data_IF_970792567016
#
_entry.id   IF_970792567016
#
_cell.length_a   1.000
_cell.length_b   1.000
_cell.length_c   1.000
_cell.angle_alpha   90.00
_cell.angle_beta   90.00
_cell.angle_gamma   90.00
#
_symmetry.space_group_name_H-M   'P 1'
#
loop_
_entity.id
_entity.type
_entity.pdbx_description
1 polymer ?
#
# COMPACT_ATOMS: atom_id res chain seq x y z
N UNK A 1 7.94 -12.32 -1.31
CA UNK A 1 6.77 -11.85 -0.86
C UNK A 1 6.86 -11.23 0.56
N UNK A 2 6.66 -10.11 1.14
CA UNK A 2 6.11 -9.65 2.59
C UNK A 2 4.95 -10.09 3.08
N UNK A 3 5.11 -10.50 3.95
CA UNK A 3 3.68 -11.09 4.95
C UNK A 3 3.14 -10.22 5.69
N UNK A 4 3.75 -9.04 5.86
CA UNK A 4 3.11 -7.83 7.00
C UNK A 4 2.12 -6.80 6.12
N UNK A 5 2.86 -6.48 4.56
CA UNK A 5 2.49 -6.08 3.30
C UNK A 5 1.27 -6.89 3.15
N UNK A 6 0.99 -7.83 2.98
CA UNK A 6 -0.20 -8.86 2.51
C UNK A 6 -1.34 -8.88 3.58
N UNK A 7 -0.58 -9.16 4.52
CA UNK A 7 -1.99 -9.26 6.27
C UNK A 7 -2.51 -7.77 5.74
N UNK A 8 -2.04 -6.27 5.49
CA UNK A 8 -2.14 -4.95 5.49
C UNK A 8 -3.32 -5.02 4.52
N UNK A 9 -2.98 -5.38 3.51
CA UNK A 9 -3.74 -5.46 2.13
C UNK A 9 -5.14 -5.77 2.79
N UNK A 10 -4.91 -7.46 2.98
CA UNK A 10 -5.98 -8.48 3.14
C UNK A 10 -6.99 -7.34 3.98
N UNK A 11 -6.63 -7.49 5.40
CA UNK A 11 -7.59 -6.75 5.74
C UNK A 11 -7.77 -5.26 5.73
N UNK A 12 -7.38 -4.79 4.94
CA UNK A 12 -8.23 -3.09 4.57
C UNK A 12 -9.04 -3.38 3.33
N UNK A 13 -9.86 -4.68 3.07
CA UNK A 13 -10.86 -5.17 2.46
C UNK A 13 -12.00 -5.93 3.85
N UNK A 14 -11.59 -6.60 4.66
CA UNK A 14 -12.46 -7.30 5.56
C UNK A 14 -12.55 -6.65 7.38
N UNK A 15 -11.79 -5.53 7.64
CA UNK A 15 -12.03 -5.50 9.11
C UNK A 15 -12.05 -3.93 9.12
N UNK A 16 -13.16 -3.13 9.16
CA UNK A 16 -13.40 -1.98 8.90
C UNK A 16 -12.82 -1.11 9.80
N UNK A 17 -13.05 -1.34 11.17
CA UNK A 17 -12.48 -0.49 12.93
C UNK A 17 -10.90 -0.43 12.34
N UNK A 18 -10.65 -1.93 12.19
CA UNK A 18 -9.05 -1.35 12.16
C UNK A 18 -8.69 -0.79 10.60
N UNK A 19 -9.13 -0.45 9.48
CA UNK A 19 -9.07 0.09 8.15
C UNK A 19 -9.24 1.99 8.41
N UNK A 20 -9.97 2.08 9.56
CA UNK A 20 -10.91 3.45 9.58
C UNK A 20 -9.50 4.34 11.14
N UNK A 21 -8.89 2.92 11.51
CA UNK A 21 -7.87 3.52 12.58
C UNK A 21 -6.49 3.70 11.81
N UNK A 22 -6.23 2.64 10.75
CA UNK A 22 -4.68 2.34 10.23
C UNK A 22 -4.84 3.03 8.82
N UNK A 23 -5.70 4.03 7.98
CA UNK A 23 -5.45 4.52 7.09
C UNK A 23 -4.94 5.17 7.05
N UNK A 24 -5.12 6.47 8.03
CA UNK A 24 -4.62 7.43 7.65
C UNK A 24 -3.40 7.89 7.91
N UNK A 25 -2.30 6.39 8.12
CA UNK A 25 -1.13 6.74 8.97
C UNK A 25 -0.42 5.67 7.30
N UNK A 26 -1.36 4.91 6.94
CA UNK A 26 -0.63 4.00 5.73
C UNK A 26 -0.22 5.23 4.45
N UNK A 27 0.99 4.93 3.76
CA UNK A 27 1.02 5.46 2.54
C UNK A 27 1.66 4.82 1.74
N UNK A 28 1.68 4.88 0.27
CA UNK A 28 1.51 4.18 -0.95
C UNK A 28 3.04 3.39 -0.64
N UNK A 29 3.85 4.77 -0.70
CA UNK A 29 5.18 4.13 -0.74
C UNK A 29 5.56 3.29 0.33
N UNK A 30 4.96 2.70 1.08
CA UNK A 30 5.48 2.18 2.09
C UNK A 30 5.35 0.59 1.93
N UNK A 31 4.82 0.59 0.39
CA UNK A 31 4.76 -0.88 0.01
C UNK A 31 5.93 -1.26 -0.42
N UNK A 32 6.66 -2.25 -0.78
CA UNK A 32 7.88 -2.71 -1.52
C UNK A 32 7.17 -3.11 -3.13
N UNK A 33 6.22 -3.62 -3.55
CA UNK A 33 5.92 -3.76 -4.96
C UNK A 33 5.03 -2.96 -5.42
N UNK A 34 5.36 -2.55 -6.68
CA UNK A 34 4.28 -1.61 -7.25
C UNK A 34 2.88 -2.51 -7.65
N UNK A 35 3.07 -3.98 -7.18
CA UNK A 35 1.71 -4.04 -7.37
C UNK A 35 0.97 -3.76 -5.88
N UNK A 36 1.52 -3.94 -5.23
CA UNK A 36 0.89 -3.52 -4.03
C UNK A 36 0.69 -2.12 -3.42
N UNK A 37 1.13 -1.35 -4.04
CA UNK A 37 1.28 0.08 -3.74
C UNK A 37 0.17 0.40 -5.13
N UNK A 38 0.02 -0.08 -6.28
CA UNK A 38 -1.82 0.59 -7.05
C UNK A 38 -2.88 -0.25 -5.98
N UNK A 39 -2.30 -1.49 -5.43
CA UNK A 39 -3.31 -2.16 -5.09
C UNK A 39 -4.29 -0.95 -3.92
N UNK A 40 -3.19 -0.58 -2.80
CA UNK A 40 -3.24 0.26 -1.83
C UNK A 40 -3.82 1.66 -2.47
N UNK A 41 -3.67 1.73 -3.29
CA UNK A 41 -3.86 3.24 -4.40
C UNK A 41 -5.56 3.11 -4.22
N UNK A 42 -5.68 2.08 -5.12
CA UNK A 42 -7.10 1.89 -5.54
C UNK A 42 -8.19 1.92 -4.12
N UNK A 43 -7.70 0.59 -2.97
CA UNK A 43 -8.29 0.79 -2.06
C UNK A 43 -8.57 1.97 -1.11
N UNK A 44 -7.54 3.22 -1.39
CA UNK A 44 -7.89 4.39 -0.26
C UNK A 44 -8.58 5.45 -1.08
N UNK A 45 -8.67 5.27 -2.53
CA UNK A 45 -9.29 5.91 -3.21
C UNK A 45 -10.73 5.92 -3.05
N UNK A 46 -11.35 4.47 -2.99
CA UNK A 46 -12.49 3.97 -2.96
C UNK A 46 -12.99 4.17 -1.69
N UNK A 47 -12.53 4.11 -0.24
CA UNK A 47 -12.92 4.67 1.05
C UNK A 47 -12.98 6.25 1.11
N UNK A 48 -11.94 6.92 0.30
CA UNK A 48 -11.90 8.09 0.45
C UNK A 48 -13.41 9.05 -0.25
N UNK A 49 -13.84 7.95 -1.81
CA UNK A 49 -15.03 8.39 -2.09
C UNK A 49 -16.10 7.92 -1.80
N UNK A 50 -16.33 6.86 -1.40
CA UNK A 50 -17.61 6.26 -0.96
C UNK A 50 -17.43 5.98 0.78
N UNK A 51 -16.70 6.05 1.77
CA UNK A 51 -16.61 5.94 3.19
C UNK A 51 -17.61 4.96 3.35
N UNK A 52 -16.46 3.63 2.73
CA UNK A 52 -17.04 2.53 3.00
C UNK A 52 -15.87 1.49 2.59
N UNK A 53 -16.02 0.28 3.20
CA UNK A 53 -14.75 -0.76 2.52
C UNK A 53 -15.26 -1.07 1.09
N UNK A 54 -13.98 -1.57 0.29
CA UNK A 54 -14.57 -1.80 -0.93
C UNK A 54 -14.31 -3.72 -1.36
N UNK A 55 -14.75 -4.20 -1.92
CA UNK A 55 -15.45 -5.57 -1.93
C UNK A 55 -14.14 -6.09 -3.24
N UNK A 56 -13.69 -7.40 -2.97
CA UNK A 56 -12.78 -7.71 -4.33
C UNK A 56 -12.84 -7.87 -5.66
N UNK A 57 -14.01 -7.43 -5.78
CA UNK A 57 -14.95 -7.15 -7.04
C UNK A 57 -15.08 -5.86 -7.59
N UNK A 58 -15.13 -4.97 -6.35
CA UNK A 58 -15.33 -3.51 -7.05
C UNK A 58 -13.82 -2.97 -6.78
N UNK A 59 -12.97 -3.83 -6.59
CA UNK A 59 -11.36 -3.24 -6.58
C UNK A 59 -10.88 -3.74 -7.63
N UNK A 60 -11.15 -5.00 -8.04
CA UNK A 60 -10.99 -5.35 -9.99
C UNK A 60 -11.46 -4.79 -10.80
N UNK A 61 -12.60 -4.04 -10.85
CA UNK A 61 -13.37 -3.53 -11.66
C UNK A 61 -12.90 -2.45 -11.74
N UNK A 62 -12.74 -1.35 -10.41
CA UNK A 62 -11.79 -0.41 -10.58
C UNK A 62 -10.51 -0.17 -11.30
N UNK A 63 -9.39 -1.35 -10.73
CA UNK A 63 -8.61 -1.26 -11.42
C UNK A 63 -8.83 -1.67 -13.25
N UNK A 64 -9.79 -2.08 -13.50
CA UNK A 64 -9.86 -2.65 -14.97
C UNK A 64 -9.66 -1.71 -16.22
N UNK A 65 -10.93 -0.46 -15.04
CA UNK A 65 -11.11 0.70 -15.76
C UNK A 65 -9.46 1.92 -15.51
N UNK A 66 -8.75 1.57 -15.05
CA UNK A 66 -7.86 2.27 -15.04
C UNK A 66 -7.01 2.23 -16.48
N UNK A 67 -6.57 3.51 -17.18
CA UNK A 67 -5.81 3.35 -18.65
C UNK A 67 -4.07 3.54 -18.10
N UNK A 68 -3.86 4.49 -16.81
CA UNK A 68 -2.52 4.51 -17.01
C UNK A 68 -1.51 3.04 -16.17
N UNK A 69 -2.19 1.75 -16.39
CA UNK A 69 -1.77 0.78 -16.05
C UNK A 69 -1.28 -0.24 -17.26
N UNK A 70 -0.38 -0.96 -17.73
CA UNK A 70 -0.52 -2.17 -18.66
C UNK A 70 -1.12 -3.12 -17.92
N UNK A 71 -1.20 -4.49 -19.23
CA UNK A 71 -2.08 -5.70 -19.19
C UNK A 71 -1.33 -6.26 -17.90
N UNK A 72 -0.07 -6.52 -17.77
CA UNK A 72 0.60 -6.93 -17.21
C UNK A 72 0.53 -6.62 -15.67
N UNK A 73 0.46 -5.51 -15.12
CA UNK A 73 0.04 -4.77 -14.44
C UNK A 73 -1.36 -5.08 -13.59
N UNK A 74 -2.55 -5.27 -14.35
CA UNK A 74 -3.56 -5.61 -14.09
C UNK A 74 -3.85 -7.15 -13.71
N UNK A 75 -2.89 -7.70 -14.82
CA UNK A 75 -3.31 -9.08 -14.41
C UNK A 75 -2.80 -9.23 -12.72
N UNK A 76 -1.08 -8.84 -12.65
CA UNK A 76 -1.02 -8.92 -11.35
C UNK A 76 -1.14 -8.59 -10.37
N UNK A 77 -2.21 -7.44 -10.14
CA UNK A 77 -3.02 -6.70 -9.36
C UNK A 77 -3.98 -8.08 -8.95
N UNK A 78 -5.24 -8.60 -10.65
CA UNK A 78 -5.52 -9.50 -10.09
C UNK A 78 -5.39 -10.82 -9.11
N UNK A 79 -4.33 -11.33 -9.52
CA UNK A 79 -3.87 -12.42 -9.03
C UNK A 79 -3.71 -12.29 -7.60
N UNK A 80 -3.23 -10.69 -7.38
CA UNK A 80 -2.86 -10.99 -5.68
C UNK A 80 -4.16 -10.67 -5.00
N UNK A 81 -5.08 -9.74 -5.49
CA UNK A 81 -6.32 -9.59 -4.97
C UNK A 81 -7.42 -11.36 -4.59
N UNK A 82 -7.26 -12.22 -5.47
CA UNK A 82 -7.73 -13.12 -5.83
C UNK A 82 -6.99 -13.94 -4.51
N UNK A 83 -5.98 -13.68 -4.25
CA UNK A 83 -4.98 -14.57 -3.10
C UNK A 83 -5.37 -14.15 -1.97
N UNK A 84 -6.31 -13.09 -1.72
CA UNK A 84 -6.12 -12.16 -0.01
C UNK A 84 -7.47 -13.01 0.37
N UNK A 85 -7.12 -13.62 1.71
CA UNK A 85 -8.16 -13.91 2.11
C UNK A 85 -8.56 -12.72 3.84
N UNK A 86 -9.38 -13.28 4.18
CA UNK A 86 -9.83 -13.45 5.93
C UNK A 86 -9.01 -14.09 6.83
N UNK A 87 -8.25 -13.64 7.25
CA UNK A 87 -7.46 -14.20 8.21
C UNK A 87 -7.65 -13.82 9.51
N UNK A 88 -8.44 -14.80 10.38
CA UNK A 88 -9.04 -13.36 11.78
C UNK A 88 -7.86 -13.15 12.66
N UNK A 89 -6.88 -12.64 12.77
CA UNK A 89 -5.94 -11.77 13.91
C UNK A 89 -6.54 -11.08 14.77
N UNK A 90 -5.79 -11.28 15.73
CA UNK A 90 -5.86 -10.32 16.84
C UNK A 90 -6.19 -8.53 16.50
N UNK A 91 -7.13 -8.01 16.92
CA UNK A 91 -7.38 -6.34 15.96
C UNK A 91 -6.25 -5.57 16.54
N UNK A 92 -5.64 -5.73 18.00
CA UNK A 92 -4.65 -4.46 18.46
C UNK A 92 -3.59 -5.45 18.24
N UNK A 93 -3.24 -6.87 17.99
CA UNK A 93 -1.81 -7.30 17.21
C UNK A 93 -1.95 -6.25 15.80
N UNK A 94 -2.84 -6.43 15.20
CA UNK A 94 -2.74 -6.01 13.99
C UNK A 94 -2.48 -4.44 13.54
N UNK A 95 -3.37 -3.76 14.79
CA UNK A 95 -2.95 -2.44 14.87
C UNK A 95 -1.70 -1.69 14.83
N UNK A 96 -1.21 -2.71 16.46
CA UNK A 96 0.71 -2.43 16.89
C UNK A 96 1.47 -2.68 16.10
N UNK A 97 1.11 -3.80 14.91
CA UNK A 97 2.09 -4.17 13.98
C UNK A 97 2.25 -3.22 12.53
N UNK A 98 0.60 -2.91 12.53
CA UNK A 98 0.37 -1.91 11.17
C UNK A 98 1.30 -0.67 11.69
N UNK A 99 1.32 0.01 12.73
CA UNK A 99 1.98 0.93 13.10
C UNK A 99 3.09 0.67 13.20
N UNK A 100 3.80 -0.18 13.68
CA UNK A 100 4.99 -0.10 13.18
C UNK A 100 5.78 -0.41 11.85
N UNK A 101 4.91 -1.32 11.24
CA UNK A 101 5.60 -1.34 9.98
C UNK A 101 5.51 0.41 9.39
N UNK A 102 4.46 0.94 9.56
CA UNK A 102 4.58 2.39 9.18
C UNK A 102 5.60 3.52 9.38
N UNK A 103 6.12 3.16 10.72
CA UNK A 103 6.77 4.06 11.08
C UNK A 103 8.64 3.45 10.93
N UNK A 104 8.81 2.37 10.48
CA UNK A 104 9.78 1.26 9.76
C UNK A 104 10.13 2.08 8.63
N UNK A 105 9.02 2.01 7.63
CA UNK A 105 9.14 2.24 6.11
C UNK A 105 9.64 4.07 6.25
N UNK A 106 8.47 4.71 7.39
CA UNK A 106 8.86 5.93 6.84
C UNK A 106 10.00 6.40 7.10
N UNK A 107 11.08 5.58 8.31
CA UNK A 107 12.29 5.76 8.49
C UNK A 107 13.10 5.72 7.30
N UNK A 108 12.99 4.41 6.75
CA UNK A 108 13.53 3.67 5.28
C UNK A 108 13.32 4.77 4.40
N UNK A 109 12.18 5.21 4.37
CA UNK A 109 12.50 6.14 2.85
C UNK A 109 12.63 7.33 3.39
N UNK A 110 12.76 7.61 4.47
CA UNK A 110 13.41 9.41 4.84
C UNK A 110 15.23 8.93 4.45
N UNK A 111 15.45 8.03 4.77
CA UNK A 111 17.21 8.03 5.35
C UNK A 111 17.39 7.72 3.48
N UNK A 112 16.91 6.53 2.67
CA UNK A 112 16.93 6.59 1.31
C UNK A 112 16.88 8.44 0.23
N UNK A 113 15.62 8.93 0.89
CA UNK A 113 15.78 10.22 0.54
C UNK A 113 16.66 11.41 0.97
N UNK A 114 17.33 11.09 1.95
CA UNK A 114 18.23 11.67 2.72
C UNK A 114 19.63 11.82 1.54
N UNK A 115 20.09 10.47 1.33
CA UNK A 115 20.89 9.91 0.81
C UNK A 115 20.68 10.53 -0.90
N UNK A 116 19.68 10.08 -1.50
CA UNK A 116 19.61 10.77 -3.00
C UNK A 116 19.77 12.06 -2.73
N UNK A 117 19.08 13.01 -2.26
CA UNK A 117 19.45 14.26 -1.87
C UNK A 117 21.20 14.78 -1.67
N UNK A 118 21.32 14.29 -0.99
CA UNK A 118 23.23 14.24 -0.47
C UNK A 118 23.63 13.93 -2.22
N UNK A 119 23.50 12.72 -2.82
CA UNK A 119 24.41 12.31 -3.99
C UNK A 119 23.95 13.25 -4.90
N UNK A 120 22.44 13.87 -5.22
CA UNK A 120 22.21 15.06 -6.15
C UNK A 120 22.52 16.37 -5.99
N UNK A 121 23.13 16.78 -4.30
CA UNK A 121 24.06 18.14 -4.37
C UNK A 121 25.13 18.09 -4.42
N UNK A 122 25.85 16.62 -4.52
CA UNK A 122 27.45 16.47 -4.59
C UNK A 122 27.38 16.56 -6.10
N UNK A 123 26.42 16.35 -7.02
CA UNK A 123 26.55 16.17 -8.34
C UNK A 123 26.00 17.57 -8.94
N UNK A 124 25.51 17.97 -8.44
CA UNK A 124 25.30 20.09 -8.49
C UNK A 124 26.49 20.74 -8.52
N UNK A 125 27.44 19.90 -7.19
CA UNK A 125 28.46 21.05 -7.03
C UNK A 125 29.57 20.71 -7.73
N UNK A 126 29.14 19.79 -8.47
CA UNK A 126 30.43 19.26 -8.89
C UNK A 126 30.69 19.71 -10.77
N UNK A 127 31.53 20.48 -10.82
CA UNK A 127 31.31 21.09 -11.41
C UNK A 127 31.56 21.07 -12.58
N UNK A 128 31.27 21.57 -12.93
CA UNK A 128 31.09 21.45 -13.27
C UNK A 128 31.33 23.00 -13.63
#
# INVERSE_FOLDING_TARGET
>A
MNRIETTILSNLFFREEYTRKVLPFIKKDYFSTRTEQLLFEEIYKFIDSYNNLPTKETILIEVQNRKDINEEEHTAIKDYVVGLSDEKSDEQWLIDTTEKFCKDRAVHNAVLQGIQILDGKDKKQNPE
#
